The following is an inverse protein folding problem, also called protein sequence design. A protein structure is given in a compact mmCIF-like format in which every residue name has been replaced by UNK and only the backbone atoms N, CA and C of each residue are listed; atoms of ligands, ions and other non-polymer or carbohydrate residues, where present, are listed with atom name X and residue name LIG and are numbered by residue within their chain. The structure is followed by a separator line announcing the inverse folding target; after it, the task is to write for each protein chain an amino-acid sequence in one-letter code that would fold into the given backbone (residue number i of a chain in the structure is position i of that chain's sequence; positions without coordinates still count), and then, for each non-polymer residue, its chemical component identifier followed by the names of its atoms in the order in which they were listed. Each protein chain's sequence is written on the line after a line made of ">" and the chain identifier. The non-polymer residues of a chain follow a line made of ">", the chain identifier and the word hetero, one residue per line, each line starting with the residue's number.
data_IF_785267865142
#
_entry.id   IF_785267865142
#
_cell.length_a   1.000
_cell.length_b   1.000
_cell.length_c   1.000
_cell.angle_alpha   90.00
_cell.angle_beta   90.00
_cell.angle_gamma   90.00
#
_symmetry.space_group_name_H-M   'P 1'
#
loop_
_entity.id
_entity.type
_entity.pdbx_description
1 polymer ?
#
# COMPACT_ATOMS: atom_id res chain seq x y z
N UNK A 1 -0.76 -1.40 4.70
CA UNK A 1 -0.26 -1.33 3.72
C UNK A 1 1.42 -2.11 3.40
N UNK A 2 1.58 -2.13 1.98
CA UNK A 2 3.11 -2.89 2.11
C UNK A 2 3.95 -1.73 2.09
N UNK A 3 5.45 -3.15 1.99
CA UNK A 3 6.31 -2.47 2.50
C UNK A 3 7.17 -3.48 1.64
N UNK A 4 8.21 -3.03 0.57
CA UNK A 4 8.96 -3.46 -0.09
C UNK A 4 10.32 -3.76 0.81
N UNK A 5 11.31 -4.62 0.38
CA UNK A 5 12.23 -4.51 1.47
C UNK A 5 13.30 -3.32 1.11
N UNK A 6 14.38 -2.57 1.73
CA UNK A 6 15.58 -2.41 1.24
C UNK A 6 16.22 -2.44 0.13
N UNK A 7 16.84 -1.79 -1.05
CA UNK A 7 17.51 -2.31 -1.93
C UNK A 7 18.50 -2.82 -1.94
N UNK A 8 18.95 -3.87 -2.81
CA UNK A 8 20.00 -4.39 -3.07
C UNK A 8 21.23 -3.38 -3.75
N UNK A 9 22.25 -3.93 -3.24
CA UNK A 9 23.68 -2.93 -3.65
C UNK A 9 24.11 -2.86 -4.62
N UNK A 10 23.86 -3.85 -5.33
CA UNK A 10 23.77 -4.15 -6.90
C UNK A 10 22.31 -3.14 -7.88
N UNK A 11 21.54 -3.31 -6.69
CA UNK A 11 20.28 -2.35 -7.67
C UNK A 11 20.96 -0.37 -7.41
N UNK A 12 21.36 -0.37 -6.31
CA UNK A 12 21.79 0.85 -5.79
C UNK A 12 23.03 1.41 -6.76
N UNK A 13 24.36 0.27 -7.31
CA UNK A 13 25.11 1.07 -8.03
C UNK A 13 24.81 0.78 -9.68
N UNK A 14 23.54 0.67 -9.62
CA UNK A 14 23.04 0.17 -11.17
C UNK A 14 22.31 1.43 -11.37
N UNK A 15 21.26 1.40 -12.65
CA UNK A 15 19.99 2.07 -12.52
C UNK A 15 19.05 2.53 -11.55
N UNK A 16 19.61 3.10 -10.60
CA UNK A 16 18.91 2.94 -9.38
C UNK A 16 17.63 3.28 -8.89
N UNK A 17 16.76 4.61 -9.79
CA UNK A 17 15.40 4.94 -10.20
C UNK A 17 14.80 3.63 -11.16
N UNK A 18 14.81 3.81 -11.96
CA UNK A 18 14.53 1.80 -12.75
C UNK A 18 14.57 0.79 -12.15
N UNK A 19 15.30 0.78 -11.02
CA UNK A 19 15.59 -0.68 -10.40
C UNK A 19 14.42 -0.42 -8.93
N UNK A 20 14.09 1.09 -9.00
CA UNK A 20 13.21 1.24 -7.91
C UNK A 20 11.64 0.90 -8.25
N UNK A 21 11.44 0.64 -9.51
CA UNK A 21 10.27 0.26 -10.18
C UNK A 21 9.96 -0.81 -9.87
N UNK A 22 10.96 -1.90 -10.15
CA UNK A 22 11.03 -3.35 -10.12
C UNK A 22 11.15 -4.09 -9.09
N UNK A 23 11.71 -3.15 -8.43
CA UNK A 23 11.61 -3.61 -6.82
C UNK A 23 9.84 -3.55 -6.09
N UNK A 24 8.87 -2.52 -6.63
CA UNK A 24 8.03 -1.79 -6.38
C UNK A 24 7.06 -3.15 -7.04
N UNK A 25 7.51 -3.71 -8.34
CA UNK A 25 6.39 -4.44 -9.18
C UNK A 25 6.70 -5.78 -8.34
N UNK A 26 8.10 -6.39 -8.16
CA UNK A 26 8.42 -7.60 -7.37
C UNK A 26 8.19 -7.79 -6.09
N UNK A 27 7.87 -6.97 -5.15
CA UNK A 27 7.39 -6.97 -4.50
C UNK A 27 5.75 -7.17 -4.61
N UNK A 28 5.26 -6.46 -4.90
CA UNK A 28 3.59 -6.56 -5.55
C UNK A 28 2.78 -7.81 -5.67
N UNK A 29 3.88 -8.60 -6.73
CA UNK A 29 4.09 -9.86 -7.53
C UNK A 29 3.84 -11.25 -6.43
N UNK A 30 5.22 -10.84 -5.48
CA UNK A 30 5.72 -11.97 -4.49
C UNK A 30 4.71 -12.28 -3.41
N UNK A 31 3.74 -11.22 -3.32
CA UNK A 31 2.74 -10.56 -1.98
C UNK A 31 1.41 -10.76 -2.50
N UNK A 32 1.64 -11.81 -4.02
CA UNK A 32 -0.18 -11.70 -4.64
C UNK A 32 -1.26 -10.39 -4.51
N UNK A 33 -0.75 -9.56 -4.99
CA UNK A 33 -1.40 -8.39 -4.65
C UNK A 33 -1.74 -7.44 -5.69
N UNK A 34 -3.06 -7.13 -5.64
CA UNK A 34 -3.68 -6.23 -7.20
C UNK A 34 -3.21 -4.88 -6.72
N UNK A 35 -2.12 -4.21 -7.86
CA UNK A 35 -1.94 -2.90 -8.05
C UNK A 35 -3.28 -1.93 -7.92
N UNK A 36 -4.26 -2.62 -8.62
CA UNK A 36 -5.49 -1.68 -8.53
C UNK A 36 -6.39 -1.73 -7.71
N UNK A 37 -6.18 -2.94 -5.93
CA UNK A 37 -6.64 -2.57 -5.08
C UNK A 37 -5.81 -1.86 -3.95
N UNK A 38 -4.56 -1.94 -4.35
CA UNK A 38 -3.77 -1.45 -3.12
C UNK A 38 -3.23 0.24 -2.86
N UNK A 39 -3.19 0.22 -4.54
CA UNK A 39 -2.53 1.83 -4.24
C UNK A 39 -1.65 2.63 -3.69
N UNK A 40 -0.63 1.91 -3.22
CA UNK A 40 -0.22 2.67 -2.27
C UNK A 40 1.07 1.44 -2.19
N UNK A 41 2.46 1.83 -1.78
CA UNK A 41 3.74 1.03 -1.16
C UNK A 41 4.51 1.63 -0.69
N UNK A 42 4.73 0.94 0.43
CA UNK A 42 6.42 1.95 1.15
C UNK A 42 7.32 0.76 0.84
N UNK A 43 8.55 1.79 0.55
CA UNK A 43 10.03 1.49 -0.16
C UNK A 43 11.12 1.50 0.64
N UNK A 44 11.44 0.90 1.62
CA UNK A 44 12.50 0.64 2.65
C UNK A 44 13.90 1.50 2.75
N UNK A 45 14.02 1.92 3.74
CA UNK A 45 14.51 3.10 3.71
C UNK A 45 14.90 3.90 2.23
N UNK A 46 13.73 4.22 1.94
CA UNK A 46 13.57 5.54 0.69
C UNK A 46 12.32 6.07 0.90
N UNK A 47 11.06 5.62 0.12
CA UNK A 47 9.88 6.72 0.55
C UNK A 47 8.77 6.25 0.20
N UNK A 48 7.73 6.40 0.29
CA UNK A 48 5.79 6.25 -0.19
C UNK A 48 5.77 6.48 -1.22
N UNK A 49 5.21 5.60 -2.56
CA UNK A 49 5.06 5.74 -3.53
C UNK A 49 3.29 4.99 -3.96
N UNK A 50 2.51 6.05 -4.46
CA UNK A 50 1.48 6.13 -4.58
C UNK A 50 1.21 6.41 -5.68
N UNK A 51 -0.06 5.96 -6.30
CA UNK A 51 -0.95 5.96 -7.75
C UNK A 51 -2.58 5.59 -7.81
N UNK A 52 -2.83 5.49 -8.76
CA UNK A 52 -4.15 5.50 -9.16
C UNK A 52 -4.72 6.12 -10.45
N UNK A 53 -6.17 5.81 -10.70
CA UNK A 53 -6.64 6.29 -12.24
C UNK A 53 -6.30 7.03 -13.19
N UNK A 54 -6.19 8.60 -12.13
CA UNK A 54 -6.13 9.70 -11.69
C UNK A 54 -4.70 10.09 -11.22
N UNK A 55 -4.15 11.22 -11.80
CA UNK A 55 -3.17 12.40 -10.73
C UNK A 55 -4.06 12.41 -9.61
N UNK A 56 -5.15 13.18 -9.55
CA UNK A 56 -6.01 13.16 -8.50
C UNK A 56 -6.20 12.12 -7.29
N UNK A 57 -6.43 11.20 -7.89
CA UNK A 57 -6.46 9.79 -6.97
C UNK A 57 -4.94 9.38 -6.20
N UNK A 58 -4.36 9.33 -6.98
CA UNK A 58 -2.56 9.29 -6.64
C UNK A 58 -2.41 10.34 -5.77
N UNK A 59 -2.73 11.50 -5.61
CA UNK A 59 -2.69 12.46 -4.24
C UNK A 59 -3.77 12.15 -3.54
N UNK A 60 -3.98 11.86 -3.74
CA UNK A 60 -5.73 11.31 -2.38
C UNK A 60 -5.28 10.62 -1.75
N UNK A 61 -4.26 9.17 -2.79
CA UNK A 61 -3.75 8.27 -2.04
C UNK A 61 -2.60 8.27 -1.13
N UNK A 62 -2.08 9.37 -1.30
CA UNK A 62 -0.86 9.94 -1.13
C UNK A 62 -0.93 10.60 0.59
N UNK A 63 -1.90 11.23 0.62
CA UNK A 63 -2.89 12.18 2.16
C UNK A 63 -3.79 10.76 2.93
N UNK A 64 -4.08 9.60 2.10
CA UNK A 64 -4.41 8.74 2.97
C UNK A 64 -3.60 7.37 3.25
N UNK A 65 -2.25 7.32 2.75
CA UNK A 65 -0.91 7.00 3.18
C UNK A 65 -0.34 7.49 4.23
N UNK A 66 0.09 8.56 4.32
CA UNK A 66 0.36 9.28 5.57
C UNK A 66 -1.16 9.19 6.72
N UNK A 67 -2.57 8.85 6.88
CA UNK A 67 -3.32 9.10 7.70
C UNK A 67 -3.04 7.91 8.25
N UNK A 68 -2.95 6.66 7.57
CA UNK A 68 -3.12 5.42 7.65
C UNK A 68 -1.54 4.83 8.11
N UNK A 69 -0.51 5.49 7.72
CA UNK A 69 0.58 4.92 8.32
C UNK A 69 1.32 5.56 9.87
N UNK A 70 -0.05 6.80 10.04
CA UNK A 70 -0.11 7.53 11.25
C UNK A 70 -0.46 6.90 12.50
N UNK A 71 -1.82 6.09 11.51
CA UNK A 71 -2.59 5.59 12.74
C UNK A 71 -1.86 4.54 13.13
N UNK A 72 -1.18 3.38 12.54
CA UNK A 72 -0.62 2.40 12.29
C UNK A 72 0.75 2.73 13.69
N UNK A 73 1.23 3.78 13.31
CA UNK A 73 2.25 4.36 14.53
C UNK A 73 1.98 4.33 16.05
N UNK A 74 0.99 4.96 16.02
CA UNK A 74 -0.26 5.17 17.04
C UNK A 74 -0.33 3.89 17.76
N UNK A 75 -1.18 3.20 17.19
CA UNK A 75 -1.57 1.57 17.24
C UNK A 75 -0.41 0.97 18.12
N UNK A 76 0.35 1.07 17.21
CA UNK A 76 1.88 0.63 18.03
C UNK A 76 2.42 1.04 19.63
N UNK A 77 2.22 2.18 19.30
CA UNK A 77 2.93 2.94 20.68
C UNK A 77 1.88 2.50 22.11
N UNK A 78 0.58 2.21 21.65
CA UNK A 78 -0.78 2.02 22.52
C UNK A 78 -0.73 0.71 22.85
N UNK A 79 -0.41 -0.27 21.85
CA UNK A 79 -0.23 -1.67 22.00
C UNK A 79 0.65 -2.40 20.88
N UNK A 80 2.00 -2.58 21.30
CA UNK A 80 2.77 -3.15 20.63
C UNK A 80 2.71 -4.57 20.21
N UNK A 81 1.88 -5.18 20.81
CA UNK A 81 1.48 -6.62 20.26
C UNK A 81 0.01 -6.49 19.25
N UNK A 82 -0.30 -5.59 18.80
CA UNK A 82 -1.92 -5.47 18.12
C UNK A 82 -2.19 -6.31 16.59
N UNK A 83 -2.86 -7.28 17.05
CA UNK A 83 -3.36 -8.14 15.30
C UNK A 83 -3.32 -7.50 14.44
N UNK A 84 -2.82 -8.18 13.42
CA UNK A 84 -2.87 -7.64 12.37
C UNK A 84 -4.56 -7.55 11.84
N UNK A 85 -5.27 -7.13 11.07
CA UNK A 85 -6.57 -7.76 10.64
C UNK A 85 -6.64 -8.97 9.89
N UNK A 86 -7.48 -9.48 10.31
CA UNK A 86 -8.10 -10.93 9.97
C UNK A 86 -8.66 -10.84 8.31
N UNK A 87 -8.38 -12.10 7.81
CA UNK A 87 -8.49 -11.33 5.75
C UNK A 87 -9.77 -11.19 5.68
N UNK A 88 -10.61 -12.35 6.16
CA UNK A 88 -11.87 -12.05 6.31
C UNK A 88 -12.93 -11.06 6.47
N UNK A 89 -12.41 -10.35 7.46
CA UNK A 89 -12.58 -8.65 7.78
C UNK A 89 -12.42 -7.90 6.66
N UNK A 90 -10.91 -7.88 6.15
CA UNK A 90 -10.76 -7.02 4.84
C UNK A 90 -11.05 -7.23 3.55
N UNK A 91 -11.26 -8.88 3.21
CA UNK A 91 -12.21 -8.85 2.12
C UNK A 91 -13.48 -8.40 2.31
N UNK A 92 -14.00 -8.64 3.61
CA UNK A 92 -15.32 -7.76 3.72
C UNK A 92 -15.33 -6.36 3.46
N UNK A 93 -15.01 -5.96 3.85
CA UNK A 93 -14.51 -4.44 3.86
C UNK A 93 -14.09 -3.97 2.35
N UNK A 94 -13.49 -4.72 1.97
CA UNK A 94 -13.13 -4.37 0.16
C UNK A 94 -14.44 -5.11 -0.82
N UNK A 95 -15.39 -5.66 -0.39
CA UNK A 95 -16.32 -6.00 -0.93
C UNK A 95 -17.85 -5.21 -1.45
N UNK A 96 -17.77 -4.66 0.06
CA UNK A 96 -18.73 -3.51 -0.12
C UNK A 96 -19.12 -2.43 -0.28
N UNK A 97 -17.69 -2.14 -0.84
CA UNK A 97 -17.18 -1.17 -1.60
C UNK A 97 -16.85 -1.39 -3.12
N UNK A 98 -16.41 -2.19 -3.76
CA UNK A 98 -15.67 -2.49 -4.70
C UNK A 98 -16.08 -3.60 -5.47
N UNK A 99 -17.22 -4.31 -4.49
CA UNK A 99 -17.64 -5.90 -5.18
C UNK A 99 -18.32 -5.72 -5.90
N UNK A 100 -19.12 -6.89 -6.81
CA UNK A 100 -20.18 -6.57 -7.54
C UNK A 100 -21.76 -6.12 -6.81
N UNK A 101 -21.50 -6.51 -5.48
CA UNK A 101 -22.65 -6.08 -4.78
C UNK A 101 -22.10 -5.25 -3.75
N UNK A 102 -21.55 -4.03 -4.32
CA UNK A 102 -21.22 -3.15 -3.36
C UNK A 102 -22.08 -2.06 -3.28
N UNK A 103 -22.39 -1.40 -1.96
CA UNK A 103 -23.39 -0.63 -1.42
C UNK A 103 -23.09 0.64 -0.52
N UNK A 104 -21.91 -0.03 -0.19
CA UNK A 104 -21.05 1.00 0.55
C UNK A 104 -20.09 2.73 0.09
N UNK A 105 -20.62 3.56 -0.12
CA UNK A 105 -19.45 4.32 -0.81
C UNK A 105 -19.59 4.83 -2.47
N UNK A 106 -20.81 4.64 -2.53
CA UNK A 106 -21.14 4.86 -4.42
C UNK A 106 -22.28 5.59 -4.36
N UNK A 107 -22.00 6.70 -3.30
CA UNK A 107 -22.70 8.23 -3.74
C UNK A 107 -21.82 9.58 -3.97
N UNK A 108 -20.23 9.25 -3.99
CA UNK A 108 -19.24 10.05 -4.00
C UNK A 108 -18.87 10.25 -5.14
#
# INVERSE_FOLDING_TARGET
>A
IPCAPPMKDDYIAGDYEHMTGYQIIDCINERGLDYDEVGMILVGNHAPFTWGKTAAKAVYNSAVCEEVAKMAYLTLQINPNAAILKEALKKKHFERKHGKDAYYGQGC
#
